data_IF_566017833004
#
_entry.id   IF_566017833004
#
_cell.length_a   1.000
_cell.length_b   1.000
_cell.length_c   1.000
_cell.angle_alpha   90.00
_cell.angle_beta   90.00
_cell.angle_gamma   90.00
#
_symmetry.space_group_name_H-M   'P 1'
#
loop_
_entity.id
_entity.type
_entity.pdbx_description
1 polymer ?
#
# COMPACT_ATOMS: atom_id res chain seq x y z
N UNK A 1 -3.01 -17.59 -18.34
CA UNK A 1 -3.65 -17.24 -17.43
C UNK A 1 -5.05 -18.05 -17.06
N UNK A 2 -5.53 -18.48 -16.10
CA UNK A 2 -6.56 -19.41 -16.15
C UNK A 2 -7.80 -18.37 -15.67
N UNK A 3 -8.87 -19.10 -15.99
CA UNK A 3 -10.57 -18.11 -16.09
C UNK A 3 -10.51 -17.85 -14.10
N UNK A 4 -10.26 -19.14 -14.10
CA UNK A 4 -10.19 -18.79 -12.07
C UNK A 4 -9.22 -17.84 -11.83
N UNK A 5 -8.29 -17.62 -12.23
CA UNK A 5 -7.30 -16.53 -11.73
C UNK A 5 -8.05 -15.15 -11.97
N UNK A 6 -8.74 -14.73 -13.18
CA UNK A 6 -9.36 -13.78 -13.40
C UNK A 6 -11.07 -13.46 -12.56
N UNK A 7 -11.61 -14.39 -12.01
CA UNK A 7 -12.54 -14.62 -10.96
C UNK A 7 -12.11 -14.23 -10.14
N UNK A 8 -10.98 -14.47 -9.59
CA UNK A 8 -10.80 -13.98 -7.98
C UNK A 8 -10.00 -13.00 -7.84
N UNK A 9 -9.12 -12.20 -8.98
CA UNK A 9 -9.31 -10.67 -9.43
C UNK A 9 -10.44 -10.08 -8.77
N UNK A 10 -11.54 -10.74 -9.68
CA UNK A 10 -12.48 -9.61 -9.86
C UNK A 10 -12.78 -9.65 -8.83
N UNK A 11 -12.63 -10.44 -7.63
CA UNK A 11 -13.55 -10.24 -5.99
C UNK A 11 -12.66 -9.20 -5.43
N UNK A 12 -10.96 -9.03 -5.44
CA UNK A 12 -10.16 -8.37 -4.91
C UNK A 12 -10.73 -6.81 -5.51
N UNK A 13 -11.04 -6.61 -6.90
CA UNK A 13 -11.39 -5.70 -7.86
C UNK A 13 -12.67 -4.86 -7.27
N UNK A 14 -13.78 -6.16 -7.02
CA UNK A 14 -15.06 -5.18 -6.59
C UNK A 14 -14.75 -4.73 -4.93
N UNK A 15 -13.53 -4.84 -4.15
CA UNK A 15 -13.03 -4.62 -3.12
C UNK A 15 -11.68 -2.99 -3.06
N UNK A 16 -11.85 -3.02 -4.24
CA UNK A 16 -10.68 -1.77 -4.47
C UNK A 16 -10.71 -0.92 -3.91
N UNK A 17 -12.31 -0.28 -3.78
CA UNK A 17 -12.39 1.25 -2.50
C UNK A 17 -11.73 0.81 -0.96
N UNK A 18 -11.76 -0.36 -0.82
CA UNK A 18 -11.64 -1.14 0.76
C UNK A 18 -10.17 -1.67 0.88
N UNK A 19 -9.62 -1.89 -0.15
CA UNK A 19 -8.13 -1.66 -0.31
C UNK A 19 -7.18 -0.52 -0.70
N UNK A 20 -8.02 0.36 -1.13
CA UNK A 20 -7.41 1.86 -1.29
C UNK A 20 -8.54 2.40 -1.86
N UNK A 21 -9.14 3.62 -0.56
CA UNK A 21 -10.45 4.64 -0.66
C UNK A 21 -9.67 5.45 -2.15
N UNK A 22 -8.53 6.03 -2.21
CA UNK A 22 -7.91 6.43 -3.00
C UNK A 22 -8.38 5.93 -4.13
N UNK A 23 -8.70 4.79 -4.96
CA UNK A 23 -7.94 3.71 -5.62
C UNK A 23 -8.17 4.83 -7.17
N UNK A 24 -9.39 5.41 -7.60
CA UNK A 24 -9.32 6.05 -9.02
C UNK A 24 -9.25 7.45 -8.67
N UNK A 25 -7.94 8.01 -8.29
CA UNK A 25 -6.81 8.77 -8.32
C UNK A 25 -6.31 8.30 -8.56
N UNK A 26 -5.23 6.79 -9.41
CA UNK A 26 -4.94 6.71 -10.16
C UNK A 26 -3.66 5.56 -9.38
N UNK A 27 -4.39 5.05 -8.51
CA UNK A 27 -3.05 3.88 -7.39
C UNK A 27 -3.03 2.58 -8.70
N UNK A 28 -1.66 2.42 -8.28
CA UNK A 28 -0.82 1.21 -9.11
C UNK A 28 -1.16 0.15 -8.48
N UNK A 29 -1.69 -1.22 -9.20
CA UNK A 29 -1.53 -2.63 -8.59
C UNK A 29 -0.98 -3.40 -9.45
N UNK A 30 -0.50 -4.21 -9.02
CA UNK A 30 -0.12 -5.65 -9.68
C UNK A 30 -0.85 -6.86 -9.09
N UNK A 31 -0.55 -7.81 -10.38
CA UNK A 31 -0.93 -9.59 -9.39
C UNK A 31 -0.78 -9.84 -8.07
N UNK A 32 0.05 -9.56 -7.48
CA UNK A 32 0.34 -10.11 -6.10
C UNK A 32 -0.18 -9.09 -5.44
N UNK A 33 -0.34 -7.65 -5.66
CA UNK A 33 -0.64 -6.45 -5.00
C UNK A 33 -2.23 -7.06 -4.54
N UNK A 34 -3.04 -7.54 -5.43
CA UNK A 34 -4.58 -7.52 -5.23
C UNK A 34 -4.61 -8.25 -3.93
N UNK A 35 -4.03 -9.66 -4.02
CA UNK A 35 -3.95 -10.66 -2.98
C UNK A 35 -3.11 -10.18 -1.70
N UNK A 36 -2.44 -9.29 -1.54
CA UNK A 36 -1.03 -9.07 -0.29
C UNK A 36 -1.32 -8.03 0.36
N UNK A 37 -1.63 -6.60 -0.69
CA UNK A 37 -2.14 -5.80 0.01
C UNK A 37 -3.50 -5.43 1.10
N UNK A 38 -2.88 -5.36 2.60
CA UNK A 38 -3.63 -4.94 3.83
C UNK A 38 -4.90 -3.74 3.43
N UNK A 39 -6.39 -4.40 3.36
CA UNK A 39 -7.04 -3.49 3.92
C UNK A 39 -6.67 -2.01 3.82
N UNK A 40 -7.41 -0.90 3.60
CA UNK A 40 -6.52 0.40 4.58
C UNK A 40 -7.15 0.94 6.02
N UNK A 41 -8.54 0.41 6.20
CA UNK A 41 -8.52 0.02 7.29
C UNK A 41 -7.89 -0.25 8.44
N UNK A 42 -7.70 -1.30 8.24
CA UNK A 42 -6.72 -2.43 8.84
C UNK A 42 -5.36 -1.51 8.80
N UNK A 43 -4.75 -1.06 8.21
CA UNK A 43 -3.47 -0.58 7.82
C UNK A 43 -3.26 0.61 8.73
N UNK A 44 -4.41 1.30 8.89
CA UNK A 44 -5.11 2.37 9.83
C UNK A 44 -4.67 2.47 10.98
N UNK A 45 -5.79 1.30 11.26
CA UNK A 45 -5.77 0.89 12.89
C UNK A 45 -4.26 0.35 13.18
N UNK A 46 -3.61 -0.08 12.40
CA UNK A 46 -2.15 -0.49 12.81
C UNK A 46 -1.22 0.56 13.06
N UNK A 47 -1.27 1.30 12.09
CA UNK A 47 -0.30 3.20 12.26
C UNK A 47 -1.09 3.46 13.88
N UNK A 48 -2.12 3.88 13.80
CA UNK A 48 -2.94 4.48 15.47
C UNK A 48 -2.21 3.61 16.45
N UNK A 49 -1.79 2.53 16.51
CA UNK A 49 -0.73 1.66 17.41
C UNK A 49 0.80 1.76 17.45
N UNK A 50 1.22 2.45 16.56
CA UNK A 50 2.70 3.04 16.30
C UNK A 50 2.43 4.01 17.05
N UNK A 51 3.95 4.35 17.45
CA UNK A 51 4.51 5.31 18.07
C UNK A 51 4.88 6.61 17.15
N UNK A 52 5.37 7.54 17.59
CA UNK A 52 6.03 8.68 16.94
C UNK A 52 7.49 8.86 16.33
N UNK A 53 7.17 7.68 16.22
CA UNK A 53 9.46 7.26 15.85
C UNK A 53 9.34 6.73 14.50
N UNK A 54 10.81 6.53 13.94
CA UNK A 54 10.50 5.76 13.00
C UNK A 54 10.54 4.74 12.71
N UNK A 55 9.17 3.98 11.71
CA UNK A 55 8.45 3.05 11.15
C UNK A 55 9.95 1.93 10.07
N UNK A 56 10.28 1.18 9.92
CA UNK A 56 10.79 0.49 9.28
C UNK A 56 9.56 -0.24 8.59
N UNK A 57 9.17 -0.44 7.35
CA UNK A 57 8.18 -1.45 6.58
C UNK A 57 9.18 -1.98 5.59
N UNK A 58 9.59 -3.52 5.96
CA UNK A 58 10.24 -4.26 5.21
C UNK A 58 10.21 -4.80 4.21
N UNK A 59 8.66 -5.31 4.09
CA UNK A 59 7.67 -5.56 2.95
C UNK A 59 6.83 -4.61 2.71
N UNK A 60 6.95 -3.56 2.05
CA UNK A 60 5.89 -2.59 1.61
C UNK A 60 5.40 -2.83 0.02
N UNK A 61 5.99 -3.39 -0.28
CA UNK A 61 4.75 -3.98 -1.89
C UNK A 61 4.63 -2.95 -2.46
N UNK A 62 2.84 -2.73 -2.47
CA UNK A 62 2.60 -1.24 -3.41
C UNK A 62 1.94 -0.41 -2.32
N UNK A 63 2.57 -0.26 -1.36
CA UNK A 63 2.45 0.73 -0.52
C UNK A 63 1.44 0.72 0.52
N UNK A 64 0.92 0.15 0.73
CA UNK A 64 -0.24 0.33 1.55
C UNK A 64 -0.26 0.36 3.14
N UNK A 65 0.37 -0.56 3.83
CA UNK A 65 0.62 -0.09 4.96
C UNK A 65 1.68 1.24 5.36
N UNK A 66 2.85 0.87 4.48
CA UNK A 66 3.45 2.19 4.27
C UNK A 66 2.84 3.94 4.40
N UNK A 67 2.05 3.82 3.71
CA UNK A 67 0.96 5.04 3.38
C UNK A 67 0.36 5.38 4.81
N UNK A 68 -0.13 4.61 5.25
CA UNK A 68 -0.71 4.91 6.34
C UNK A 68 0.01 5.25 7.78
N UNK A 69 1.35 4.41 7.94
CA UNK A 69 1.95 4.77 8.84
C UNK A 69 2.51 5.72 8.82
N UNK A 70 2.75 6.76 7.23
CA UNK A 70 3.47 7.80 7.11
C UNK A 70 2.64 8.49 7.36
N UNK A 71 1.32 8.68 7.95
CA UNK A 71 -0.04 9.82 8.38
C UNK A 71 0.68 10.03 9.89
N UNK A 72 1.31 8.73 10.22
CA UNK A 72 1.07 8.71 11.95
C UNK A 72 2.49 9.10 12.26
N UNK A 73 3.46 8.25 11.96
CA UNK A 73 5.07 7.96 12.64
C UNK A 73 5.55 9.47 12.13
N UNK A 74 6.70 10.18 12.59
CA UNK A 74 7.84 10.88 12.29
C UNK A 74 8.43 10.81 11.11
N UNK A 75 8.80 9.14 10.71
CA UNK A 75 9.44 9.02 9.46
C UNK A 75 9.19 7.52 8.95
N UNK A 76 9.06 7.05 7.67
CA UNK A 76 9.15 5.69 7.30
C UNK A 76 10.01 5.41 6.31
N UNK A 77 10.42 4.43 6.85
CA UNK A 77 11.83 3.72 5.89
C UNK A 77 11.14 2.65 5.35
N UNK A 78 10.54 2.67 3.78
CA UNK A 78 9.97 1.49 3.32
C UNK A 78 10.87 0.29 2.36
N UNK A 79 11.29 -0.50 2.49
CA UNK A 79 11.70 -0.81 0.68
C UNK A 79 11.29 -2.66 0.77
N UNK A 80 11.52 -3.02 -0.72
CA UNK A 80 10.69 -4.46 -0.90
C UNK A 80 11.99 -5.44 -2.19
N UNK A 81 11.95 -6.07 -2.39
CA UNK A 81 13.31 -7.20 -2.98
C UNK A 81 12.85 -6.89 -4.49
N UNK A 82 11.80 -6.12 -5.04
CA UNK A 82 11.34 -6.28 -6.19
C UNK A 82 11.35 -4.78 -6.70
N UNK A 83 12.17 -4.20 -7.64
CA UNK A 83 12.33 -2.99 -7.50
C UNK A 83 10.83 -1.59 -8.50
N UNK A 84 9.79 -2.69 -9.06
CA UNK A 84 8.54 -2.97 -9.65
C UNK A 84 7.46 -2.22 -8.79
N UNK A 85 7.50 -3.13 -7.56
CA UNK A 85 7.27 -2.64 -6.00
C UNK A 85 7.11 -1.37 -5.83
N UNK A 86 8.72 -1.02 -5.66
CA UNK A 86 8.72 0.55 -5.36
C UNK A 86 8.52 1.29 -6.29
N UNK A 87 8.18 1.10 -7.34
CA UNK A 87 7.84 2.52 -8.44
C UNK A 87 6.45 2.62 -8.38
N UNK A 88 5.46 1.17 -7.94
CA UNK A 88 4.22 1.47 -7.53
C UNK A 88 3.72 1.98 -6.21
N UNK A 89 4.53 1.63 -5.06
CA UNK A 89 4.64 2.34 -3.85
C UNK A 89 4.86 3.68 -3.91
N UNK A 90 6.07 4.33 -4.65
CA UNK A 90 6.03 5.19 -4.60
C UNK A 90 4.99 6.47 -5.60
N UNK A 91 4.67 5.56 -6.66
CA UNK A 91 3.09 6.44 -6.99
C UNK A 91 2.18 6.29 -6.10
N UNK A 92 1.85 5.25 -5.66
CA UNK A 92 0.61 5.04 -4.74
C UNK A 92 1.12 6.09 -3.08
N UNK A 93 2.41 6.44 -2.87
CA UNK A 93 2.61 7.40 -1.67
C UNK A 93 1.92 8.54 -2.27
N UNK A 94 2.46 8.93 -3.60
CA UNK A 94 2.25 10.42 -4.14
C UNK A 94 0.45 10.85 -4.30
N UNK A 95 0.12 10.01 -4.75
CA UNK A 95 -1.71 9.77 -4.32
C UNK A 95 -1.83 10.27 -3.81
N UNK A 96 -1.89 9.39 -2.49
CA UNK A 96 -1.92 10.04 -1.44
C UNK A 96 -1.16 11.23 -0.36
N UNK A 97 -0.44 11.55 -0.85
CA UNK A 97 0.64 13.12 -0.51
C UNK A 97 1.13 13.01 0.56
N UNK A 98 1.56 11.77 1.01
CA UNK A 98 2.63 11.62 1.98
C UNK A 98 4.33 11.25 1.56
N UNK A 99 4.58 11.69 0.56
CA UNK A 99 6.02 11.57 0.08
C UNK A 99 7.31 12.10 0.67
N UNK A 100 6.68 13.31 1.53
CA UNK A 100 7.51 14.11 2.11
C UNK A 100 8.35 13.07 4.03
N UNK A 101 7.21 12.11 3.78
CA UNK A 101 7.53 11.32 5.56
C UNK A 101 7.87 9.85 4.93
N UNK A 102 8.63 9.73 3.77
CA UNK A 102 8.67 8.25 3.60
C UNK A 102 9.86 8.43 2.62
N UNK A 103 10.89 7.27 2.70
CA UNK A 103 11.85 6.87 2.33
C UNK A 103 11.49 5.63 1.68
N UNK A 104 11.89 5.58 0.53
CA UNK A 104 11.28 4.24 -0.83
C UNK A 104 12.58 3.68 -1.70
#
# INVERSE_FOLDING_TARGET
>A
MSEVYYAIVGKYCCQRYLLFSRFDEGIKMDGEGWFSVTLELIARHHASCCGSGIVVDSFTRVGGNAIQLSQRSAHVIAFDIDLKKIDYAYHNVAVYGVNDHIDL
#
